data_IF_305691681867
#
_entry.id   IF_305691681867
#
_cell.length_a   1.000
_cell.length_b   1.000
_cell.length_c   1.000
_cell.angle_alpha   90.00
_cell.angle_beta   90.00
_cell.angle_gamma   90.00
#
_symmetry.space_group_name_H-M   'P 1'
#
loop_
_entity.id
_entity.type
_entity.pdbx_description
1 polymer ?
#
# COMPACT_ATOMS: atom_id res chain seq x y z
N UNK A 1 9.87 -4.15 -27.77
CA UNK A 1 8.84 -4.25 -27.11
C UNK A 1 9.29 -3.51 -25.53
N UNK A 2 7.77 -3.22 -25.01
CA UNK A 2 7.63 -2.54 -23.65
C UNK A 2 8.34 -4.01 -22.29
N UNK A 3 9.33 -3.50 -21.71
CA UNK A 3 10.07 -4.01 -20.83
C UNK A 3 9.28 -3.92 -19.52
N UNK A 4 9.21 -4.75 -18.22
CA UNK A 4 8.75 -4.77 -17.01
C UNK A 4 9.62 -4.20 -15.74
N UNK A 5 9.19 -3.40 -15.16
CA UNK A 5 10.82 -3.57 -14.08
C UNK A 5 9.75 -3.14 -12.90
N UNK A 6 9.97 -3.96 -11.83
CA UNK A 6 9.51 -4.23 -10.66
C UNK A 6 10.20 -3.50 -9.50
N UNK A 7 10.26 -2.58 -8.96
CA UNK A 7 11.18 -1.73 -7.75
C UNK A 7 10.92 -1.85 -6.25
N UNK A 8 11.83 -1.75 -5.78
CA UNK A 8 11.43 -1.41 -4.27
C UNK A 8 12.17 -0.76 -3.38
N UNK A 9 12.41 -0.52 -1.83
CA UNK A 9 13.72 -0.03 -0.97
C UNK A 9 13.46 -0.98 -0.03
N UNK A 10 14.52 -1.37 0.54
CA UNK A 10 15.01 -2.38 1.86
C UNK A 10 15.45 -1.96 2.96
N UNK A 11 14.93 -1.77 3.97
CA UNK A 11 16.11 -1.94 5.93
C UNK A 11 15.63 -3.00 6.31
N UNK A 12 16.91 -3.76 6.97
CA UNK A 12 16.48 -4.93 7.55
C UNK A 12 15.69 -5.89 7.61
N UNK A 13 15.89 -6.47 6.24
CA UNK A 13 15.01 -7.36 6.07
C UNK A 13 15.56 -9.34 5.47
N UNK A 14 16.66 -9.22 6.54
CA UNK A 14 17.25 -10.65 5.91
C UNK A 14 16.55 -11.51 5.35
N UNK A 15 15.49 -11.94 6.94
CA UNK A 15 14.60 -13.16 6.80
C UNK A 15 13.62 -13.19 6.02
N UNK A 16 12.90 -12.09 4.97
CA UNK A 16 11.98 -12.25 3.92
C UNK A 16 12.26 -11.97 2.60
N UNK A 17 13.33 -11.23 2.22
CA UNK A 17 13.73 -10.65 1.44
C UNK A 17 14.04 -11.79 0.11
N UNK A 18 14.56 -12.92 0.09
CA UNK A 18 14.37 -13.99 -0.58
C UNK A 18 13.30 -14.28 -1.12
N UNK A 19 12.18 -14.72 -0.09
CA UNK A 19 10.77 -15.35 -0.65
C UNK A 19 10.64 -13.88 -1.16
N UNK A 20 10.85 -13.17 -0.82
CA UNK A 20 9.73 -12.40 -1.78
C UNK A 20 10.15 -11.41 -3.03
N UNK A 21 11.43 -11.53 -3.23
CA UNK A 21 12.17 -11.36 -4.43
C UNK A 21 11.69 -12.92 -5.66
N UNK A 22 11.71 -14.08 -4.79
CA UNK A 22 11.61 -15.24 -5.58
C UNK A 22 9.64 -15.27 -6.13
N UNK A 23 8.95 -14.45 -5.07
CA UNK A 23 7.26 -14.98 -5.49
C UNK A 23 7.10 -13.64 -6.34
N UNK A 24 7.97 -12.58 -6.84
CA UNK A 24 7.92 -11.92 -7.83
C UNK A 24 8.76 -12.05 -9.25
N UNK A 25 9.32 -12.70 -9.06
CA UNK A 25 10.56 -12.87 -9.96
C UNK A 25 9.64 -13.11 -11.09
N UNK A 26 10.26 -13.18 -12.78
CA UNK A 26 10.30 -13.47 -14.04
C UNK A 26 11.40 -13.11 -14.82
N UNK A 27 11.81 -14.07 -15.72
CA UNK A 27 13.05 -13.67 -16.76
C UNK A 27 12.86 -12.43 -17.36
N UNK A 28 11.48 -12.04 -17.78
CA UNK A 28 11.15 -11.00 -18.40
C UNK A 28 11.26 -9.68 -17.54
N UNK A 29 11.58 -9.42 -16.81
CA UNK A 29 11.47 -8.25 -15.60
C UNK A 29 12.94 -7.73 -15.39
N UNK A 30 12.99 -6.55 -15.05
CA UNK A 30 13.86 -5.91 -14.35
C UNK A 30 13.46 -6.12 -12.91
N UNK A 31 14.40 -6.49 -12.03
CA UNK A 31 14.33 -6.07 -10.59
C UNK A 31 15.19 -4.60 -9.88
N UNK A 32 14.87 -3.71 -9.31
CA UNK A 32 15.81 -2.24 -8.83
C UNK A 32 15.30 -2.58 -7.57
N UNK A 33 16.42 -2.60 -6.77
CA UNK A 33 16.80 -2.26 -5.23
C UNK A 33 17.33 -2.06 -4.74
N UNK A 34 16.55 -1.20 -4.31
CA UNK A 34 17.62 0.02 -2.77
C UNK A 34 17.69 -0.39 -1.57
N UNK A 35 19.16 -0.49 -1.24
CA UNK A 35 19.13 -1.17 0.27
C UNK A 35 19.25 0.68 0.82
N UNK A 36 18.71 0.07 2.06
CA UNK A 36 18.92 1.72 2.58
C UNK A 36 19.89 1.40 4.06
N UNK A 37 20.92 0.81 3.58
CA UNK A 37 22.27 0.04 4.57
C UNK A 37 21.74 -0.30 5.89
N UNK A 38 21.48 -1.67 5.18
CA UNK A 38 20.69 -2.32 6.13
C UNK A 38 22.15 -3.13 6.65
N UNK A 39 22.13 -3.39 8.44
CA UNK A 39 23.16 -4.12 9.02
C UNK A 39 22.82 -5.40 9.30
N UNK A 40 22.00 -6.27 8.60
CA UNK A 40 20.93 -7.39 9.75
C UNK A 40 21.71 -8.69 8.43
N UNK A 41 22.47 -8.42 7.54
CA UNK A 41 22.99 -9.06 6.23
C UNK A 41 21.75 -8.99 4.66
N UNK A 42 21.14 -8.22 5.45
CA UNK A 42 19.99 -7.83 3.82
C UNK A 42 21.18 -7.89 2.85
N UNK A 43 21.95 -7.14 2.85
CA UNK A 43 22.77 -6.73 1.47
C UNK A 43 23.51 -7.58 0.64
N UNK A 44 23.71 -8.30 1.80
CA UNK A 44 24.62 -9.39 1.40
C UNK A 44 23.61 -11.11 1.12
N UNK A 45 22.85 -10.96 1.45
CA UNK A 45 22.06 -11.85 0.73
C UNK A 45 21.55 -11.54 -0.46
N UNK A 46 21.20 -9.95 -0.59
CA UNK A 46 20.65 -9.46 -2.13
C UNK A 46 22.30 -9.92 -2.95
N UNK A 47 22.94 -9.38 -2.83
CA UNK A 47 24.15 -9.54 -3.80
C UNK A 47 24.52 -11.63 -4.10
N UNK A 48 24.01 -11.94 -2.99
CA UNK A 48 23.96 -13.84 -3.30
C UNK A 48 22.71 -13.91 -4.47
N UNK A 49 21.74 -13.25 -3.64
CA UNK A 49 20.35 -13.76 -5.12
C UNK A 49 20.80 -12.79 -6.59
N UNK A 50 21.52 -12.02 -6.26
CA UNK A 50 22.12 -11.60 -7.62
C UNK A 50 22.20 -12.30 -8.81
N UNK A 51 23.48 -13.21 -8.26
CA UNK A 51 23.90 -14.29 -9.04
C UNK A 51 22.83 -15.27 -9.99
N UNK A 52 21.73 -15.45 -9.32
CA UNK A 52 19.89 -15.97 -9.80
C UNK A 52 19.33 -15.36 -10.60
N UNK A 53 19.17 -14.06 -10.33
CA UNK A 53 18.31 -13.40 -10.29
C UNK A 53 18.74 -11.85 -11.07
N UNK A 54 17.70 -11.10 -12.22
CA UNK A 54 18.07 -10.01 -12.70
C UNK A 54 17.76 -9.01 -12.18
N UNK A 55 18.90 -8.65 -10.91
CA UNK A 55 18.42 -7.58 -10.06
C UNK A 55 19.52 -6.66 -10.33
N UNK A 56 18.89 -5.50 -10.10
CA UNK A 56 19.63 -3.96 -10.08
C UNK A 56 19.94 -3.47 -8.27
N UNK A 57 21.18 -3.75 -8.23
CA UNK A 57 21.14 -3.53 -6.20
C UNK A 57 21.91 -1.93 -6.20
N UNK A 58 21.03 -1.50 -5.44
CA UNK A 58 21.85 0.14 -5.47
C UNK A 58 21.80 0.45 -3.77
N UNK A 59 22.19 1.33 -3.19
CA UNK A 59 22.10 2.07 -2.14
C UNK A 59 21.82 3.36 -1.91
N UNK A 60 21.16 3.62 -0.91
CA UNK A 60 20.64 5.21 -0.50
C UNK A 60 20.29 5.05 0.50
N UNK A 61 20.69 6.01 1.78
CA UNK A 61 20.46 6.14 2.81
C UNK A 61 19.03 7.40 2.45
N UNK A 62 18.23 6.99 3.24
CA UNK A 62 16.59 7.63 2.50
C UNK A 62 15.29 7.20 3.54
N UNK A 63 14.24 7.91 3.35
CA UNK A 63 12.90 7.93 3.64
C UNK A 63 12.47 6.15 2.82
N UNK A 64 11.49 5.73 2.87
CA UNK A 64 10.87 5.09 2.18
C UNK A 64 10.30 5.67 0.99
N UNK A 65 9.96 6.52 0.76
CA UNK A 65 9.10 7.37 -0.53
C UNK A 65 10.76 7.61 -1.40
N UNK A 66 11.57 8.22 -0.56
CA UNK A 66 13.19 8.57 -1.08
C UNK A 66 13.61 7.01 -1.77
N UNK A 67 13.76 6.46 -0.74
CA UNK A 67 14.00 5.03 -1.81
C UNK A 67 13.18 4.56 -3.02
N UNK A 68 12.11 4.53 -2.65
CA UNK A 68 11.12 4.04 -4.13
C UNK A 68 11.29 5.15 -5.37
N UNK A 69 11.75 6.15 -4.90
CA UNK A 69 11.81 7.03 -6.04
C UNK A 69 13.26 6.96 -7.12
N UNK A 70 13.95 6.55 -6.16
CA UNK A 70 15.58 6.25 -6.72
C UNK A 70 15.47 5.01 -7.39
N UNK A 71 14.60 3.86 -6.64
CA UNK A 71 14.65 3.01 -7.84
C UNK A 71 13.37 2.91 -9.03
N UNK A 72 12.34 3.61 -8.57
CA UNK A 72 11.67 4.21 -9.61
C UNK A 72 12.84 4.83 -10.93
N UNK A 73 13.43 5.70 -10.69
CA UNK A 73 13.98 6.71 -11.76
C UNK A 73 15.39 5.61 -12.59
N UNK A 74 15.83 4.60 -11.79
CA UNK A 74 16.70 3.71 -12.51
C UNK A 74 15.77 2.35 -13.29
N UNK A 75 14.91 2.43 -13.00
CA UNK A 75 14.10 1.13 -13.58
C UNK A 75 14.37 1.82 -15.76
N UNK A 76 14.03 0.97 -16.23
CA UNK A 76 14.65 1.13 -17.48
C UNK A 76 13.86 2.24 -18.07
N UNK A 77 14.31 3.22 -19.53
CA UNK A 77 13.12 4.30 -20.34
C UNK A 77 12.41 3.01 -21.03
N UNK A 78 11.32 3.47 -20.63
CA UNK A 78 10.11 3.22 -21.26
C UNK A 78 9.25 2.06 -20.93
N UNK A 79 9.76 1.25 -19.63
CA UNK A 79 9.41 0.32 -18.90
C UNK A 79 7.95 0.74 -18.09
N UNK A 80 7.18 -0.35 -18.09
CA UNK A 80 5.93 -0.88 -17.02
C UNK A 80 6.51 -0.93 -15.83
N UNK A 81 6.08 -0.10 -14.53
CA UNK A 81 6.65 -0.18 -13.74
C UNK A 81 5.89 -0.63 -12.50
N UNK A 82 5.97 -1.40 -11.19
CA UNK A 82 5.36 -1.51 -10.21
C UNK A 82 6.17 -1.58 -9.30
N UNK A 83 5.54 -0.90 -7.69
CA UNK A 83 6.50 -1.08 -6.18
C UNK A 83 5.91 -2.30 -6.15
N UNK A 84 6.78 -2.84 -5.23
CA UNK A 84 7.01 -3.98 -4.12
C UNK A 84 7.41 -3.77 -3.12
N UNK A 85 7.16 -4.48 -1.78
CA UNK A 85 7.74 -4.38 -0.69
C UNK A 85 8.73 -5.80 -0.21
N UNK A 86 9.67 -5.36 0.21
CA UNK A 86 10.74 -6.98 0.18
C UNK A 86 10.56 -7.62 1.91
N UNK A 87 8.97 -7.73 2.06
CA UNK A 87 8.66 -8.26 3.39
C UNK A 87 7.38 -9.15 3.26
N UNK A 88 6.80 -8.97 1.95
CA UNK A 88 5.65 -9.67 1.55
C UNK A 88 5.87 -10.58 0.34
N UNK A 89 5.09 -11.82 0.46
CA UNK A 89 4.96 -12.83 -0.66
C UNK A 89 4.07 -12.68 -1.89
N UNK A 90 4.55 -12.72 -2.75
CA UNK A 90 3.53 -12.22 -3.78
C UNK A 90 2.38 -13.37 -4.71
N UNK A 91 1.06 -13.37 -4.86
CA UNK A 91 0.59 -14.37 -5.35
C UNK A 91 0.64 -13.91 -7.04
N UNK A 92 0.27 -15.30 -7.81
CA UNK A 92 -0.01 -14.93 -9.34
C UNK A 92 -0.62 -13.57 -9.84
N UNK A 93 -1.59 -13.22 -9.21
CA UNK A 93 -2.44 -12.11 -9.17
C UNK A 93 -1.24 -10.48 -9.55
N UNK A 94 -0.08 -10.86 -8.78
CA UNK A 94 0.19 -9.82 -8.86
C UNK A 94 1.11 -9.87 -10.45
N UNK A 95 1.14 -10.86 -10.85
CA UNK A 95 1.81 -10.64 -12.58
C UNK A 95 0.27 -10.46 -13.53
N UNK A 96 -0.50 -11.42 -13.20
CA UNK A 96 -1.97 -10.69 -13.79
C UNK A 96 -2.11 -9.05 -14.13
N UNK A 97 -1.97 -8.30 -12.78
CA UNK A 97 -2.22 -6.82 -12.70
C UNK A 97 -0.94 -6.31 -13.56
N UNK A 98 0.50 -6.94 -13.25
CA UNK A 98 1.43 -6.25 -14.15
C UNK A 98 1.49 -6.44 -15.74
N UNK A 99 0.86 -7.79 -16.11
CA UNK A 99 0.31 -7.92 -17.48
C UNK A 99 -0.58 -7.31 -18.31
N UNK A 100 -1.66 -6.90 -17.55
CA UNK A 100 -3.32 -5.97 -17.71
C UNK A 100 -2.22 -4.42 -17.96
N UNK A 101 -1.21 -3.93 -17.00
CA UNK A 101 -1.13 -2.67 -16.80
C UNK A 101 -0.48 -2.47 -18.16
N UNK A 102 0.87 -3.14 -18.76
CA UNK A 102 1.16 -3.50 -20.08
C UNK A 102 0.30 -3.69 -20.78
N UNK A 103 -0.45 -4.19 -21.03
CA UNK A 103 -1.68 -4.60 -22.17
C UNK A 103 -2.15 -3.71 -23.09
N UNK A 104 -2.74 -3.01 -21.53
CA UNK A 104 -3.87 -1.48 -21.52
C UNK A 104 -2.65 -0.76 -21.87
N UNK A 105 -1.31 0.03 -21.23
CA UNK A 105 -0.42 0.89 -21.13
C UNK A 105 -0.79 1.91 -20.35
N UNK A 106 -2.32 1.64 -19.48
CA UNK A 106 -2.70 2.70 -18.20
C UNK A 106 -2.35 2.80 -16.98
N UNK A 107 -2.73 2.97 -16.26
CA UNK A 107 -2.12 3.05 -14.63
C UNK A 107 -3.07 2.59 -14.13
N UNK A 108 -2.43 0.98 -13.41
CA UNK A 108 -3.72 0.02 -12.92
C UNK A 108 -3.07 0.85 -11.39
N UNK A 109 -3.97 0.62 -10.02
CA UNK A 109 -4.16 0.54 -8.83
C UNK A 109 -5.16 -0.79 -8.59
N UNK A 110 -4.58 -1.45 -7.48
CA UNK A 110 -5.62 -2.40 -6.59
C UNK A 110 -5.01 -2.14 -5.03
N UNK A 111 -5.24 -3.47 -4.55
CA UNK A 111 -4.55 -3.36 -3.01
C UNK A 111 -3.07 -3.38 -2.72
N UNK A 112 -2.81 -2.17 -2.97
CA UNK A 112 -1.29 -2.01 -2.47
C UNK A 112 -0.26 -2.05 -3.50
N UNK A 113 -1.27 -2.32 -5.02
CA UNK A 113 -0.61 -2.08 -6.27
C UNK A 113 -0.73 -1.08 -6.61
N UNK A 114 0.58 -0.70 -7.39
CA UNK A 114 0.02 0.68 -8.66
C UNK A 114 0.87 0.41 -9.75
N UNK A 115 0.70 0.11 -10.92
CA UNK A 115 1.33 -0.27 -12.29
C UNK A 115 0.91 0.77 -13.26
N UNK A 116 2.06 1.29 -13.41
CA UNK A 116 2.34 2.30 -15.26
C UNK A 116 3.39 2.54 -15.53
N UNK A 117 3.98 2.84 -16.93
CA UNK A 117 4.80 3.29 -17.66
C UNK A 117 5.42 4.60 -16.55
N UNK A 118 6.69 4.37 -16.51
CA UNK A 118 7.76 4.60 -15.81
C UNK A 118 7.36 6.58 -16.62
N UNK A 119 7.75 6.83 -17.72
CA UNK A 119 7.93 8.41 -17.95
C UNK A 119 6.86 8.91 -17.27
N UNK A 120 5.75 8.29 -17.38
CA UNK A 120 4.00 8.82 -17.34
C UNK A 120 4.32 9.27 -15.49
N UNK A 121 4.64 8.42 -14.90
CA UNK A 121 4.46 8.58 -13.07
C UNK A 121 5.31 9.28 -13.03
N UNK A 122 6.99 8.93 -13.41
CA UNK A 122 7.79 10.67 -13.43
C UNK A 122 7.60 11.77 -13.69
N UNK A 123 6.56 12.13 -15.08
CA UNK A 123 6.53 13.16 -15.31
C UNK A 123 5.00 14.01 -14.43
N UNK A 124 4.66 13.11 -13.52
CA UNK A 124 3.76 13.41 -12.18
C UNK A 124 4.31 13.39 -10.95
N UNK A 125 5.37 13.23 -10.82
CA UNK A 125 6.75 13.96 -10.15
C UNK A 125 6.92 12.67 -9.11
N UNK A 126 6.63 10.86 -9.42
CA UNK A 126 6.98 10.10 -8.97
C UNK A 126 6.65 10.21 -7.16
N UNK A 127 7.44 9.57 -6.79
CA UNK A 127 7.45 8.73 -5.07
C UNK A 127 7.99 10.35 -4.32
N UNK A 128 6.81 10.94 -3.64
CA UNK A 128 7.59 11.41 -2.16
C UNK A 128 9.09 11.29 -1.47
N UNK A 129 10.04 12.20 -1.70
CA UNK A 129 11.22 11.59 -0.97
C UNK A 129 11.17 11.96 0.52
N UNK A 130 10.31 12.71 1.06
CA UNK A 130 10.38 13.13 2.35
C UNK A 130 9.41 12.55 3.35
N UNK A 131 8.80 11.74 3.31
CA UNK A 131 7.99 10.88 3.70
C UNK A 131 8.29 9.59 4.31
N UNK A 132 7.92 9.03 5.07
CA UNK A 132 8.29 7.05 5.75
C UNK A 132 7.08 6.65 5.75
N UNK A 133 5.70 7.46 5.60
CA UNK A 133 4.21 6.76 6.23
C UNK A 133 3.55 7.85 5.32
N UNK A 134 2.60 6.73 4.59
CA UNK A 134 1.44 7.75 3.74
C UNK A 134 2.30 7.74 2.74
N UNK A 135 3.38 7.79 2.67
CA UNK A 135 4.01 8.06 0.95
C UNK A 135 3.25 7.15 -0.40
N UNK A 136 2.73 6.31 0.21
CA UNK A 136 1.51 5.29 -0.83
C UNK A 136 0.31 6.26 -1.35
N UNK A 137 -0.45 6.86 0.02
CA UNK A 137 -1.57 7.33 -0.41
C UNK A 137 -1.52 8.86 -1.37
N UNK A 138 -0.14 9.23 -0.31
CA UNK A 138 0.28 10.82 -1.07
C UNK A 138 0.33 10.45 -2.83
N UNK A 139 0.62 9.13 -3.49
CA UNK A 139 0.96 8.81 -4.35
C UNK A 139 0.12 8.87 -5.26
N UNK A 140 -0.86 7.61 -4.52
CA UNK A 140 -1.80 7.36 -5.31
C UNK A 140 -2.97 8.15 -5.88
N UNK A 141 -2.55 9.26 -4.79
CA UNK A 141 -4.38 10.54 -5.25
C UNK A 141 -3.17 11.96 -5.77
N UNK A 142 -1.89 11.29 -5.95
CA UNK A 142 -1.15 12.87 -6.42
C UNK A 142 -1.19 11.96 -8.21
N UNK A 143 -0.57 10.89 -8.48
CA UNK A 143 -0.38 10.22 -9.70
C UNK A 143 -1.96 10.00 -10.51
N UNK A 144 -3.01 9.41 -9.50
CA UNK A 144 -4.12 9.20 -9.88
C UNK A 144 -3.82 7.67 -11.17
N UNK A 145 -5.13 7.09 -11.33
CA UNK A 145 -5.26 6.16 -11.85
C UNK A 145 -6.49 5.99 -12.55
N UNK A 146 -6.65 4.75 -14.01
CA UNK A 146 -7.49 4.90 -15.03
C UNK A 146 -8.53 3.76 -14.21
N UNK A 147 -7.59 2.77 -14.06
CA UNK A 147 -8.42 1.27 -13.40
C UNK A 147 -8.40 1.05 -11.84
N UNK A 148 -9.36 0.59 -11.33
CA UNK A 148 -9.31 -0.06 -10.07
C UNK A 148 -9.36 -1.87 -9.88
N UNK A 149 -8.57 -2.39 -9.93
CA UNK A 149 -8.89 -4.13 -9.45
C UNK A 149 -8.82 -4.05 -8.07
N UNK A 150 -9.84 -4.44 -7.36
CA UNK A 150 -9.47 -5.05 -5.26
C UNK A 150 -9.29 -6.73 -5.41
N UNK A 151 -8.36 -6.78 -5.75
CA UNK A 151 -7.45 -8.13 -5.61
C UNK A 151 -6.55 -8.12 -4.72
N UNK A 152 -6.05 -9.50 -3.88
CA UNK A 152 -6.03 -9.69 -3.49
C UNK A 152 -4.38 -10.00 -4.05
N UNK A 153 -2.99 -9.86 -3.95
CA UNK A 153 -1.81 -10.11 -4.79
C UNK A 153 -0.78 -10.85 -3.72
N UNK A 154 -0.47 -10.19 -2.10
CA UNK A 154 0.34 -10.46 -1.37
C UNK A 154 0.46 -10.66 -0.10
N UNK A 155 0.69 -11.40 0.37
CA UNK A 155 0.61 -11.81 2.04
C UNK A 155 1.57 -11.26 2.67
N UNK A 156 1.66 -10.74 4.41
CA UNK A 156 2.48 -10.21 4.80
C UNK A 156 3.74 -11.51 5.65
N UNK A 157 4.86 -11.37 5.44
CA UNK A 157 5.96 -12.25 5.81
C UNK A 157 6.25 -12.28 7.08
N UNK A 158 6.34 -10.68 7.57
CA UNK A 158 6.59 -10.65 8.79
C UNK A 158 6.23 -11.09 10.22
N UNK A 159 5.18 -11.54 10.33
CA UNK A 159 4.72 -12.40 11.11
C UNK A 159 5.03 -13.74 11.39
N UNK A 160 5.37 -14.03 10.32
CA UNK A 160 5.92 -15.67 10.35
C UNK A 160 7.58 -15.58 10.80
N UNK A 161 8.44 -14.75 9.85
CA UNK A 161 9.83 -14.63 10.02
C UNK A 161 9.96 -14.16 11.50
N UNK A 162 9.28 -12.69 11.91
CA UNK A 162 9.76 -11.82 13.07
C UNK A 162 8.88 -11.80 14.46
N UNK A 163 7.98 -12.95 14.57
CA UNK A 163 7.09 -13.07 15.75
C UNK A 163 6.47 -11.92 16.19
N UNK A 164 5.72 -11.32 15.45
CA UNK A 164 5.08 -9.86 15.88
C UNK A 164 6.02 -9.02 16.94
N UNK A 165 7.25 -8.91 16.32
CA UNK A 165 8.20 -7.84 16.76
C UNK A 165 7.76 -6.90 16.30
N UNK A 166 7.85 -5.19 17.00
CA UNK A 166 7.20 -3.93 16.24
C UNK A 166 8.23 -3.68 14.66
N UNK A 167 7.63 -3.82 13.81
CA UNK A 167 8.55 -3.55 12.25
C UNK A 167 8.94 -2.04 12.19
N UNK A 168 8.66 -1.42 13.38
CA UNK A 168 9.34 0.02 13.28
C UNK A 168 10.85 0.08 14.10
N UNK A 169 10.72 -1.58 14.89
CA UNK A 169 11.86 -1.72 15.97
C UNK A 169 13.33 -2.01 15.11
N UNK A 170 12.91 -2.26 14.27
CA UNK A 170 14.16 -2.53 12.89
C UNK A 170 14.75 -1.06 12.84
N UNK A 171 13.93 -0.28 12.35
CA UNK A 171 14.59 1.00 12.45
C UNK A 171 15.42 2.37 13.77
N UNK A 172 14.87 2.20 14.20
CA UNK A 172 15.14 2.49 15.79
C UNK A 172 14.69 1.46 17.42
N UNK A 173 15.54 2.13 18.50
CA UNK A 173 15.43 1.43 19.46
C UNK A 173 15.21 2.60 20.23
N UNK A 174 15.08 2.65 21.50
CA UNK A 174 14.75 3.41 22.64
C UNK A 174 13.99 4.91 22.60
N UNK A 175 14.62 5.41 22.73
CA UNK A 175 13.72 6.73 23.01
C UNK A 175 13.60 7.38 21.35
N UNK A 176 14.57 6.99 20.34
CA UNK A 176 14.79 6.86 18.68
C UNK A 176 13.35 6.35 18.13
N UNK A 177 13.02 5.60 19.54
CA UNK A 177 11.54 4.68 18.21
C UNK A 177 10.40 5.55 18.48
N UNK A 178 10.50 6.26 19.84
CA UNK A 178 9.19 6.92 19.87
C UNK A 178 9.05 8.56 18.66
N UNK A 179 10.85 9.02 19.09
CA UNK A 179 10.32 10.35 17.77
C UNK A 179 10.42 9.89 16.70
N UNK A 180 10.75 8.10 16.01
CA UNK A 180 10.28 7.62 14.63
C UNK A 180 8.31 7.53 14.39
N UNK A 181 8.27 6.86 15.33
CA UNK A 181 6.78 7.23 15.33
C UNK A 181 5.99 8.45 15.66
N UNK A 182 6.81 9.09 15.96
CA UNK A 182 5.89 10.65 16.23
C UNK A 182 6.26 11.19 14.90
N UNK A 183 7.35 11.04 13.89
CA UNK A 183 7.82 11.51 12.32
C UNK A 183 6.88 10.96 12.11
N UNK A 184 6.33 9.28 11.77
CA UNK A 184 5.97 8.34 10.89
C UNK A 184 4.04 9.27 10.89
N UNK A 185 3.97 9.39 12.10
CA UNK A 185 2.66 10.21 12.32
C UNK A 185 2.44 11.69 11.60
N UNK A 186 3.67 12.42 11.66
CA UNK A 186 3.72 13.45 11.32
C UNK A 186 3.16 13.10 9.41
N UNK A 187 4.51 12.68 8.92
CA UNK A 187 4.48 11.83 7.53
C UNK A 187 2.95 11.49 7.26
N UNK A 188 2.14 10.78 7.94
CA UNK A 188 1.04 10.11 7.79
C UNK A 188 -0.12 10.98 7.46
N UNK A 189 -0.17 11.95 8.48
CA UNK A 189 -0.89 13.33 8.12
C UNK A 189 -0.46 14.23 6.93
N UNK A 190 0.67 14.13 6.55
CA UNK A 190 0.58 14.88 5.16
C UNK A 190 0.35 14.02 4.34
N UNK A 191 0.44 13.00 4.02
CA UNK A 191 0.37 12.45 2.81
C UNK A 191 -1.11 12.01 3.03
N UNK A 192 -1.76 11.66 3.86
CA UNK A 192 -3.72 11.51 3.75
C UNK A 192 -3.96 13.02 4.17
N UNK A 193 -2.85 13.83 4.01
CA UNK A 193 -4.16 15.37 4.23
C UNK A 193 -5.05 15.87 5.11
N UNK A 194 -5.01 15.46 5.95
CA UNK A 194 -5.78 15.55 7.21
C UNK A 194 -5.14 16.87 7.52
N UNK A 195 -7.30 17.61 7.95
CA UNK A 195 -7.64 18.70 8.40
C UNK A 195 -7.42 18.68 9.49
N UNK A 196 -7.84 19.42 10.99
CA UNK A 196 -7.51 19.90 12.20
C UNK A 196 -8.96 19.15 12.59
N UNK A 197 -9.88 18.87 12.64
CA UNK A 197 -10.51 18.43 12.79
C UNK A 197 -11.09 16.70 12.66
N UNK A 198 -10.43 16.10 11.03
CA UNK A 198 -10.40 14.70 10.89
C UNK A 198 -9.03 14.48 11.77
N UNK A 199 -7.62 15.11 11.87
CA UNK A 199 -6.96 14.97 12.68
C UNK A 199 -7.26 14.39 14.15
N UNK A 200 -8.10 15.14 14.70
CA UNK A 200 -8.47 15.02 16.05
C UNK A 200 -9.49 13.74 16.50
N UNK A 201 -10.52 14.14 15.18
CA UNK A 201 -11.61 12.52 14.95
C UNK A 201 -10.39 11.37 14.96
N UNK A 202 -9.60 11.37 13.79
CA UNK A 202 -8.84 9.85 13.81
C UNK A 202 -7.77 9.52 15.39
N UNK A 203 -7.29 10.41 15.86
CA UNK A 203 -6.63 10.74 17.07
C UNK A 203 -7.39 9.97 17.91
N UNK A 204 -9.26 10.23 18.11
CA UNK A 204 -9.76 9.53 19.24
C UNK A 204 -10.02 8.36 18.71
N UNK A 205 -10.10 7.60 17.18
CA UNK A 205 -10.13 6.12 17.66
C UNK A 205 -9.52 5.51 17.99
N UNK A 206 -7.89 5.87 17.77
CA UNK A 206 -6.41 5.11 17.94
C UNK A 206 -6.11 5.04 19.10
N UNK A 207 -6.28 6.48 20.05
CA UNK A 207 -5.74 7.22 20.98
C UNK A 207 -6.92 7.60 22.05
N UNK A 208 -5.92 7.33 23.63
CA UNK A 208 -6.99 8.19 24.73
C UNK A 208 -6.88 9.64 24.78
N UNK A 209 -7.98 9.86 25.04
CA UNK A 209 -8.15 11.76 25.22
C UNK A 209 -7.25 12.73 25.66
N UNK A 210 -6.49 11.95 26.72
CA UNK A 210 -5.03 12.26 26.89
C UNK A 210 -3.72 13.01 26.32
N UNK A 211 -3.91 12.42 25.17
CA UNK A 211 -2.77 12.52 24.14
C UNK A 211 -3.30 13.29 22.77
N UNK A 212 -4.17 14.23 22.53
CA UNK A 212 -4.86 15.19 21.83
C UNK A 212 -3.94 16.07 21.16
N UNK A 213 -2.77 16.60 22.89
CA UNK A 213 -2.05 17.80 22.61
C UNK A 213 -0.94 17.13 21.55
N UNK A 214 -0.40 15.78 21.82
CA UNK A 214 0.84 15.23 21.08
C UNK A 214 0.24 15.36 19.49
N UNK A 215 -0.75 14.81 19.28
CA UNK A 215 -1.96 14.60 18.11
C UNK A 215 -1.66 16.20 17.27
N UNK A 216 -2.28 17.40 18.09
CA UNK A 216 -2.18 18.87 17.89
C UNK A 216 -0.71 18.88 17.02
N UNK A 217 0.06 18.79 17.90
CA UNK A 217 1.37 19.44 17.64
C UNK A 217 2.06 18.93 16.46
N UNK A 218 1.78 17.43 15.85
CA UNK A 218 1.49 16.81 14.95
C UNK A 218 0.99 17.20 13.35
N UNK A 219 0.25 17.76 13.97
CA UNK A 219 -0.96 18.47 12.75
C UNK A 219 -0.50 19.61 12.02
N UNK A 220 0.19 20.38 13.51
CA UNK A 220 0.89 21.74 12.70
C UNK A 220 2.24 21.40 12.59
N UNK A 221 3.09 20.68 12.63
CA UNK A 221 4.04 19.96 12.04
C UNK A 221 3.83 19.73 10.82
N UNK A 222 2.70 18.96 10.56
CA UNK A 222 2.88 18.16 9.00
C UNK A 222 2.38 19.94 8.31
N UNK A 223 2.00 20.71 8.35
CA UNK A 223 1.84 21.62 7.55
C UNK A 223 2.78 22.74 7.19
N UNK A 224 3.90 22.28 7.53
CA UNK A 224 5.88 22.89 7.20
C UNK A 224 5.83 21.90 6.04
N UNK A 225 5.57 20.41 5.88
CA UNK A 225 5.48 19.72 5.13
C UNK A 225 5.23 19.55 3.63
N UNK A 226 3.82 21.00 3.41
CA UNK A 226 3.25 21.22 2.55
C UNK A 226 2.56 19.50 1.74
N UNK A 227 1.81 19.56 2.70
CA UNK A 227 0.54 18.72 3.02
C UNK A 227 -0.58 19.34 1.86
N UNK A 228 -0.60 18.46 0.98
CA UNK A 228 -1.53 18.27 -0.22
C UNK A 228 -2.45 17.21 -0.53
N UNK A 229 -4.19 18.02 -0.64
CA UNK A 229 -5.32 17.55 -1.12
C UNK A 229 -5.13 17.41 -2.12
N UNK A 230 -5.55 16.29 -2.95
CA UNK A 230 -5.98 16.28 -4.74
C UNK A 230 -7.48 16.56 -4.73
N UNK A 231 -8.04 16.50 -3.58
CA UNK A 231 -9.59 16.77 -3.87
C UNK A 231 -9.81 18.19 -2.70
N UNK A 232 -10.68 18.78 -3.09
CA UNK A 232 -11.06 19.43 -2.05
C UNK A 232 -11.91 19.40 -0.84
N UNK A 233 -12.74 18.45 -1.86
CA UNK A 233 -13.87 17.92 -0.85
C UNK A 233 -13.59 16.46 0.77
N UNK A 234 -12.19 16.12 0.33
CA UNK A 234 -12.17 14.81 0.84
C UNK A 234 -10.77 14.89 1.39
N UNK A 235 -10.06 14.27 2.50
CA UNK A 235 -9.02 13.26 2.34
C UNK A 235 -8.41 12.39 1.38
N UNK A 236 -7.05 12.60 1.55
CA UNK A 236 -7.22 11.80 0.09
C UNK A 236 -7.12 10.49 0.11
N UNK A 237 -7.53 9.48 1.04
CA UNK A 237 -7.71 8.18 1.08
C UNK A 237 -9.36 8.04 0.90
N UNK A 238 -9.72 9.22 1.15
CA UNK A 238 -11.41 9.08 1.01
C UNK A 238 -11.52 9.36 -0.25
N UNK A 239 -10.89 10.69 -1.05
CA UNK A 239 -10.94 10.76 -2.45
C UNK A 239 -10.20 9.86 -3.63
N UNK A 240 -9.31 8.91 -3.05
CA UNK A 240 -8.55 7.52 -3.95
C UNK A 240 -9.78 6.96 -3.34
N UNK A 241 -10.64 6.36 -2.33
CA UNK A 241 -11.61 5.54 -2.62
C UNK A 241 -12.93 5.65 -3.22
N UNK A 242 -13.59 6.48 -3.39
CA UNK A 242 -14.54 7.57 -4.31
C UNK A 242 -14.05 7.05 -5.55
N UNK A 243 -12.72 7.36 -6.55
CA UNK A 243 -12.32 7.27 -7.37
C UNK A 243 -12.15 5.52 -7.73
N UNK A 244 -11.56 4.66 -7.06
CA UNK A 244 -11.78 3.42 -6.76
C UNK A 244 -12.97 2.86 -7.01
N UNK A 245 -13.95 3.30 -6.61
CA UNK A 245 -15.40 2.61 -6.86
C UNK A 245 -15.94 3.07 -8.40
N UNK A 246 -15.27 4.29 -8.52
CA UNK A 246 -15.69 4.63 -9.79
C UNK A 246 -15.30 3.93 -11.17
N UNK A 247 -13.67 3.55 -10.80
CA UNK A 247 -12.95 3.32 -11.76
C UNK A 247 -12.36 1.37 -11.73
N UNK A 248 -13.47 0.96 -10.94
CA UNK A 248 -13.07 -0.30 -10.37
C UNK A 248 -13.85 -1.23 -11.90
N UNK A 249 -12.83 -2.44 -12.05
CA UNK A 249 -12.94 -2.84 -12.99
C UNK A 249 -13.33 -4.74 -12.08
N UNK A 250 -13.93 -5.31 -12.57
CA UNK A 250 -14.43 -7.05 -12.15
C UNK A 250 -13.28 -7.78 -12.16
N UNK A 251 -12.83 -8.45 -11.52
CA UNK A 251 -11.65 -9.47 -11.35
C UNK A 251 -11.91 -10.49 -12.63
N UNK A 252 -13.02 -10.68 -12.80
CA UNK A 252 -12.95 -11.69 -13.83
C UNK A 252 -12.59 -11.22 -15.06
N UNK A 253 -12.64 -9.99 -15.27
CA UNK A 253 -12.46 -9.44 -16.65
C UNK A 253 -10.62 -9.85 -17.05
N UNK A 254 -10.05 -9.94 -16.04
CA UNK A 254 -8.75 -10.78 -15.82
C UNK A 254 -8.40 -11.89 -15.58
N UNK A 255 -9.42 -12.49 -15.44
CA UNK A 255 -9.38 -14.12 -15.28
C UNK A 255 -8.69 -14.29 -13.91
N UNK A 256 -9.01 -13.23 -13.61
CA UNK A 256 -8.78 -13.82 -11.36
C UNK A 256 -9.59 -14.41 -10.79
N UNK A 257 -9.80 -15.19 -10.35
CA UNK A 257 -10.69 -15.94 -9.22
C UNK A 257 -10.91 -15.17 -7.97
N UNK A 258 -12.38 -15.35 -7.75
CA UNK A 258 -13.60 -14.78 -7.07
C UNK A 258 -13.04 -14.85 -5.37
N UNK A 259 -12.31 -15.67 -4.72
CA UNK A 259 -11.63 -15.80 -3.54
C UNK A 259 -10.28 -14.92 -3.69
N UNK A 260 -10.14 -14.33 -4.71
CA UNK A 260 -9.01 -13.00 -4.77
C UNK A 260 -9.65 -11.82 -4.71
N UNK A 261 -10.67 -11.32 -4.61
CA UNK A 261 -11.40 -10.49 -4.65
C UNK A 261 -11.84 -10.26 -3.32
N UNK A 262 -10.94 -8.78 -3.25
CA UNK A 262 -11.45 -8.44 -1.51
C UNK A 262 -11.30 -6.72 -1.43
N UNK A 263 -12.38 -5.88 -1.37
CA UNK A 263 -12.49 -4.85 -1.43
C UNK A 263 -12.48 -4.21 0.14
N UNK A 264 -11.18 -3.40 0.55
CA UNK A 264 -10.92 -3.07 2.16
C UNK A 264 -11.19 -1.84 2.65
N UNK A 265 -11.74 -1.39 3.65
CA UNK A 265 -12.15 -0.42 4.28
C UNK A 265 -11.46 0.00 5.30
N UNK A 266 -10.68 0.97 5.91
CA UNK A 266 -10.57 1.28 7.25
C UNK A 266 -11.77 1.51 7.90
N UNK A 267 -11.95 1.46 9.46
CA UNK A 267 -12.87 1.86 9.94
C UNK A 267 -12.78 3.49 10.17
N UNK A 268 -11.23 3.69 10.28
CA UNK A 268 -11.48 5.37 10.26
C UNK A 268 -11.90 6.10 9.76
N UNK A 269 -12.11 5.42 8.08
CA UNK A 269 -12.90 6.28 6.83
C UNK A 269 -14.22 6.35 7.24
N UNK A 270 -15.05 5.67 7.77
CA UNK A 270 -15.92 5.96 7.72
C UNK A 270 -16.27 6.62 9.08
N UNK A 271 -15.75 6.44 10.29
CA UNK A 271 -15.91 7.21 11.44
C UNK A 271 -15.69 9.02 10.63
N UNK A 272 -14.57 8.94 9.92
CA UNK A 272 -14.19 10.70 9.68
C UNK A 272 -15.24 10.70 8.36
N UNK A 273 -16.10 9.63 7.60
CA UNK A 273 -17.05 10.00 6.83
C UNK A 273 -18.05 9.15 6.43
N UNK A 274 -19.01 9.32 7.81
CA UNK A 274 -20.31 8.14 8.01
C UNK A 274 -21.26 8.04 6.72
N UNK A 275 -21.09 8.59 5.43
CA UNK A 275 -22.00 8.65 4.35
C UNK A 275 -21.21 7.20 3.57
N UNK A 276 -19.53 7.26 3.63
CA UNK A 276 -19.08 6.52 2.58
C UNK A 276 -19.48 5.36 2.70
N UNK A 277 -19.84 5.07 3.69
CA UNK A 277 -20.62 3.36 3.55
C UNK A 277 -21.59 3.03 2.65
N UNK A 278 -22.43 3.92 2.40
CA UNK A 278 -23.72 3.92 1.66
C UNK A 278 -23.12 3.89 0.43
N UNK A 279 -22.20 4.82 0.18
CA UNK A 279 -21.58 5.30 -1.29
C UNK A 279 -20.98 3.43 -1.80
N UNK A 280 -20.01 2.96 -0.87
CA UNK A 280 -19.45 1.98 -1.32
C UNK A 280 -20.36 0.55 -1.65
N UNK A 281 -21.12 1.07 -0.68
CA UNK A 281 -22.25 -0.57 -0.73
C UNK A 281 -23.30 -0.34 -2.00
N UNK A 282 -23.38 0.77 -2.51
CA UNK A 282 -24.14 1.17 -3.76
C UNK A 282 -23.14 1.07 -5.11
N UNK A 283 -22.05 1.45 -5.15
CA UNK A 283 -21.14 1.28 -5.64
C UNK A 283 -20.82 -0.30 -6.35
N UNK A 284 -20.29 -0.93 -4.99
CA UNK A 284 -20.09 -2.77 -5.03
C UNK A 284 -21.42 -3.40 -5.75
N UNK A 285 -22.63 -2.91 -5.65
CA UNK A 285 -23.72 -3.59 -5.83
C UNK A 285 -23.73 -3.62 -7.22
N UNK A 286 -23.72 -1.71 -7.89
CA UNK A 286 -23.81 -1.28 -9.24
C UNK A 286 -22.76 -2.25 -10.08
N UNK A 287 -21.48 -2.77 -9.63
CA UNK A 287 -20.18 -3.01 -10.11
C UNK A 287 -20.04 -4.64 -10.32
N UNK A 288 -20.53 -5.14 -9.36
CA UNK A 288 -20.20 -6.49 -9.52
C UNK A 288 -21.71 -7.19 -8.82
N UNK A 289 -22.63 -6.82 -8.41
CA UNK A 289 -24.07 -7.51 -7.97
C UNK A 289 -24.19 -7.85 -6.85
N UNK A 290 -23.17 -9.01 -6.24
CA UNK A 290 -23.44 -9.36 -5.26
C UNK A 290 -21.69 -9.35 -4.77
N UNK A 291 -21.88 -9.43 -3.29
CA UNK A 291 -20.97 -9.33 -1.96
C UNK A 291 -21.33 -9.58 -0.99
N UNK A 292 -20.55 -9.94 -0.12
CA UNK A 292 -20.78 -10.22 1.77
C UNK A 292 -19.60 -9.15 2.35
N UNK A 293 -20.33 -8.35 3.28
CA UNK A 293 -19.48 -7.82 4.10
C UNK A 293 -19.35 -8.49 5.26
N UNK A 294 -17.94 -8.52 5.96
CA UNK A 294 -17.47 -8.45 6.76
C UNK A 294 -16.96 -7.13 8.11
N UNK A 295 -17.48 -7.13 9.08
CA UNK A 295 -17.24 -6.11 10.03
C UNK A 295 -15.50 -7.05 10.90
N UNK A 296 -14.66 -5.96 10.65
CA UNK A 296 -13.40 -6.69 11.84
C UNK A 296 -12.85 -5.50 12.38
N UNK A 297 -11.77 -5.69 13.36
CA UNK A 297 -11.70 -5.15 14.61
C UNK A 297 -11.39 -3.36 13.98
N UNK A 298 -10.51 -3.25 12.96
CA UNK A 298 -10.14 -1.90 12.43
C UNK A 298 -10.74 -2.01 10.70
N UNK A 299 -11.50 -2.68 10.43
CA UNK A 299 -11.79 -2.83 8.79
C UNK A 299 -12.86 -3.45 8.38
N UNK A 300 -13.49 -2.89 7.49
CA UNK A 300 -14.79 -3.77 6.89
C UNK A 300 -14.37 -4.22 5.98
N UNK A 301 -14.59 -5.80 5.32
CA UNK A 301 -14.38 -6.79 4.42
C UNK A 301 -15.54 -6.69 2.97
N UNK A 302 -15.10 -6.41 2.16
CA UNK A 302 -16.15 -6.40 1.30
C UNK A 302 -15.62 -7.91 -0.05
N UNK A 303 -16.01 -9.26 0.37
CA UNK A 303 -15.53 -10.37 -0.74
C UNK A 303 -16.60 -10.66 -1.69
N UNK A 304 -16.53 -11.62 -2.32
CA UNK A 304 -17.99 -12.27 -3.25
C UNK A 304 -17.87 -13.82 -2.48
N UNK A 305 -17.12 -14.61 -2.00
CA UNK A 305 -17.87 -15.51 -1.40
C UNK A 305 -16.76 -15.92 0.21
N UNK A 306 -16.97 -16.57 1.00
CA UNK A 306 -16.13 -17.23 2.02
C UNK A 306 -14.82 -17.22 2.17
N UNK A 307 -14.14 -17.54 1.19
CA UNK A 307 -12.84 -18.00 0.66
C UNK A 307 -12.00 -16.72 0.56
N UNK A 308 -12.47 -15.78 -0.25
CA UNK A 308 -11.97 -14.30 -0.22
C UNK A 308 -11.88 -13.37 0.97
N UNK A 309 -13.18 -13.66 2.08
CA UNK A 309 -12.64 -13.51 3.17
C UNK A 309 -11.32 -14.11 3.83
N UNK A 310 -11.31 -15.36 4.15
CA UNK A 310 -10.06 -16.13 4.46
C UNK A 310 -8.44 -15.40 3.91
N UNK A 311 -9.15 -15.28 2.51
CA UNK A 311 -7.97 -14.42 2.08
C UNK A 311 -7.57 -13.70 2.30
N UNK A 312 -8.30 -12.31 2.71
CA UNK A 312 -8.24 -11.26 2.98
C UNK A 312 -7.36 -10.78 4.37
N UNK A 313 -8.10 -12.13 5.15
CA UNK A 313 -7.45 -12.00 6.79
C UNK A 313 -5.98 -12.47 6.49
N UNK A 314 -5.61 -13.26 5.74
CA UNK A 314 -4.24 -14.46 5.60
C UNK A 314 -3.44 -12.58 5.10
N UNK A 315 -4.02 -11.98 4.75
CA UNK A 315 -3.15 -10.90 4.38
C UNK A 315 -2.68 -9.91 5.28
N UNK A 316 -3.92 -9.49 6.32
CA UNK A 316 -3.53 -8.55 7.87
C UNK A 316 -3.37 -9.44 8.89
N UNK A 317 -2.82 -10.95 9.05
CA UNK A 317 -2.81 -11.96 10.18
C UNK A 317 -3.81 -11.54 11.34
N UNK A 318 -5.34 -11.56 10.72
CA UNK A 318 -6.45 -10.94 11.54
C UNK A 318 -7.15 -12.87 11.74
N UNK A 319 -7.31 -12.81 12.89
CA UNK A 319 -8.02 -13.99 13.51
C UNK A 319 -9.45 -13.80 12.88
N UNK A 320 -10.13 -14.92 12.33
CA UNK A 320 -11.04 -14.93 11.53
C UNK A 320 -12.29 -14.66 12.59
N UNK A 321 -12.26 -14.97 14.17
CA UNK A 321 -13.26 -15.01 15.04
C UNK A 321 -13.54 -14.11 15.44
N UNK A 322 -12.84 -12.62 15.12
CA UNK A 322 -12.90 -11.42 14.97
C UNK A 322 -13.62 -10.56 14.30
N UNK A 323 -14.45 -11.73 13.04
CA UNK A 323 -14.84 -11.05 12.12
C UNK A 323 -16.38 -11.35 11.87
N UNK A 324 -17.00 -10.43 11.37
CA UNK A 324 -18.58 -10.91 11.86
C UNK A 324 -19.37 -10.73 10.11
N UNK A 325 -20.29 -11.12 10.18
CA UNK A 325 -20.81 -11.06 8.89
C UNK A 325 -22.03 -10.03 9.41
N UNK A 326 -21.98 -8.80 8.03
CA UNK A 326 -22.76 -7.56 8.57
C UNK A 326 -23.64 -7.50 7.33
N UNK A 327 -25.26 -7.43 7.50
CA UNK A 327 -26.62 -7.39 6.34
C UNK A 327 -25.56 -5.85 6.46
N UNK A 328 -25.66 -5.46 5.20
CA UNK A 328 -25.68 -3.94 4.92
C UNK A 328 -26.73 -3.19 3.97
N UNK A 329 -28.02 -2.58 4.25
CA UNK A 329 -28.54 -2.06 3.97
C UNK A 329 -28.09 -0.86 3.20
N UNK A 330 -28.75 -0.65 2.04
CA UNK A 330 -28.68 0.03 1.28
C UNK A 330 -29.43 1.62 1.58
#
# INVERSE_FOLDING_TARGET
MTSICVYGTVFNNVNTVEESIKSVWSPDYDIVIVDNYSTDGTWEKLQELKKEYNLTLLRLKSTRGGGRQYALYNCPEGSITAYFDLDNYYNENFHKLLDFTKSTNKVIHGNWFMGGNREHILRKGGWRTDLNFGEDVEFVARIGFDYYVPVIIHYDLYPKYCRNKQREARYAKNIRLYWRRFRNYIDDLTGKAYNFKETIIRWSVYHRTFTIPIGMLGFLLSKTKKSKRFCNKYANPVYIEILALEKMIDNKELGIQDKYFAHLIPEELYSLYPFLRKIVVNKLKEKIGYFEAFQCPLLTVFVKNEDGLNEALNVFNIDRNKCFKVLMDS
#
